data_IF_419134813491
#
_entry.id   IF_419134813491
#
_cell.length_a   1.000
_cell.length_b   1.000
_cell.length_c   1.000
_cell.angle_alpha   90.00
_cell.angle_beta   90.00
_cell.angle_gamma   90.00
#
_symmetry.space_group_name_H-M   'P 1'
#
loop_
_entity.id
_entity.type
_entity.pdbx_description
1 polymer ?
#
# COMPACT_ATOMS: atom_id res chain seq x y z
N UNK A 1 -23.11 6.07 43.85
CA UNK A 1 -23.72 6.98 42.94
C UNK A 1 -22.28 7.88 42.21
N UNK A 2 -20.92 7.97 42.59
CA UNK A 2 -20.35 8.28 42.16
C UNK A 2 -19.18 7.67 40.67
N UNK A 3 -19.14 6.22 40.01
CA UNK A 3 -18.67 5.45 39.50
C UNK A 3 -19.52 5.47 38.37
N UNK A 4 -20.93 5.28 38.40
CA UNK A 4 -22.03 6.06 36.91
C UNK A 4 -21.30 7.71 36.71
N UNK A 5 -21.38 8.89 37.00
CA UNK A 5 -21.15 9.75 36.89
C UNK A 5 -19.65 9.94 36.06
N UNK A 6 -18.91 9.08 35.98
CA UNK A 6 -17.30 9.01 35.91
C UNK A 6 -17.79 8.55 34.22
N UNK A 7 -18.51 7.48 34.43
CA UNK A 7 -18.85 6.58 33.06
C UNK A 7 -19.22 7.83 32.11
N UNK A 8 -20.38 8.19 32.28
CA UNK A 8 -21.19 9.35 31.76
C UNK A 8 -20.10 10.78 31.39
N UNK A 9 -19.37 10.90 31.85
CA UNK A 9 -18.67 12.16 31.50
C UNK A 9 -17.44 11.56 30.67
N UNK A 10 -16.71 10.35 30.48
CA UNK A 10 -16.19 9.95 29.67
C UNK A 10 -17.08 9.25 28.17
N UNK A 11 -17.69 9.22 28.63
CA UNK A 11 -18.57 9.00 27.41
C UNK A 11 -19.28 10.46 26.33
N UNK A 12 -19.33 11.31 26.95
CA UNK A 12 -19.53 12.54 26.64
C UNK A 12 -18.16 13.55 26.35
N UNK A 13 -17.24 12.89 26.29
CA UNK A 13 -16.36 13.43 25.78
C UNK A 13 -15.65 12.60 24.89
N UNK A 14 -16.04 11.18 24.94
CA UNK A 14 -15.89 10.79 23.69
C UNK A 14 -16.83 10.79 22.23
N UNK A 15 -17.86 11.22 23.13
CA UNK A 15 -18.74 11.85 22.17
C UNK A 15 -18.37 12.94 20.93
N UNK A 16 -18.32 13.94 22.05
CA UNK A 16 -17.44 15.30 20.99
C UNK A 16 -16.29 15.34 21.00
N UNK A 17 -15.29 14.30 20.86
CA UNK A 17 -13.98 13.87 20.23
C UNK A 17 -14.82 13.20 18.37
N UNK A 18 -15.19 12.32 18.90
CA UNK A 18 -16.12 11.95 17.15
C UNK A 18 -16.28 12.83 16.15
N UNK A 19 -18.03 13.55 17.14
CA UNK A 19 -17.97 14.75 16.47
C UNK A 19 -17.17 15.77 15.66
N UNK A 20 -16.29 16.12 16.60
CA UNK A 20 -14.97 16.86 16.09
C UNK A 20 -14.19 16.23 15.20
N UNK A 21 -13.81 14.85 14.83
CA UNK A 21 -13.44 14.34 13.80
C UNK A 21 -14.39 14.39 12.62
N UNK A 22 -15.70 14.26 12.93
CA UNK A 22 -16.08 14.66 11.77
C UNK A 22 -16.12 16.04 10.92
N UNK A 23 -16.58 17.22 11.92
CA UNK A 23 -16.11 18.31 11.28
C UNK A 23 -14.96 18.69 10.69
N UNK A 24 -13.71 18.05 11.02
CA UNK A 24 -12.40 18.48 10.27
C UNK A 24 -12.41 17.59 8.99
N UNK A 25 -13.20 16.26 9.01
CA UNK A 25 -13.26 15.98 7.52
C UNK A 25 -13.79 17.19 6.51
N UNK A 26 -14.82 17.82 6.62
CA UNK A 26 -15.42 18.63 6.01
C UNK A 26 -14.99 19.86 5.82
N UNK A 27 -13.98 20.68 6.55
CA UNK A 27 -13.69 21.86 6.23
C UNK A 27 -12.43 21.42 5.41
N UNK A 28 -11.72 20.81 4.49
CA UNK A 28 -10.79 20.55 3.78
C UNK A 28 -11.03 20.46 2.36
N UNK A 29 -11.76 21.88 1.85
CA UNK A 29 -11.83 22.17 0.19
C UNK A 29 -10.50 21.95 -0.75
N UNK A 30 -10.74 20.66 -1.08
CA UNK A 30 -9.61 20.42 -2.63
C UNK A 30 -9.78 18.36 -2.74
N UNK A 31 -10.90 18.22 -2.83
CA UNK A 31 -11.04 16.53 -3.17
C UNK A 31 -11.20 16.33 -4.50
N UNK A 32 -10.42 15.97 -5.53
CA UNK A 32 -10.83 15.78 -6.74
C UNK A 32 -11.64 14.80 -6.85
N UNK A 33 -12.68 15.05 -8.32
CA UNK A 33 -13.53 13.93 -8.06
C UNK A 33 -12.86 12.52 -8.64
N UNK A 34 -12.93 11.79 -8.13
CA UNK A 34 -12.30 10.02 -8.18
C UNK A 34 -13.69 9.67 -9.51
N UNK A 35 -13.50 10.26 -10.46
CA UNK A 35 -14.31 9.45 -11.66
C UNK A 35 -13.90 8.21 -11.79
N UNK A 36 -15.06 7.13 -12.00
CA UNK A 36 -16.10 6.48 -12.67
C UNK A 36 -15.42 5.52 -12.72
N UNK A 37 -16.26 4.16 -12.49
CA UNK A 37 -16.16 2.91 -12.99
C UNK A 37 -15.25 1.91 -12.84
N UNK A 38 -14.93 1.31 -11.71
CA UNK A 38 -14.71 -0.13 -11.52
C UNK A 38 -16.38 -0.65 -11.85
N UNK A 39 -16.55 -1.15 -13.42
CA UNK A 39 -17.57 -1.77 -13.90
C UNK A 39 -16.78 -3.17 -13.72
N UNK A 40 -17.44 -4.21 -13.20
CA UNK A 40 -16.90 -5.74 -13.93
C UNK A 40 -17.50 -6.47 -12.92
N UNK A 41 -18.28 -7.37 -12.59
CA UNK A 41 -19.17 -8.44 -12.14
C UNK A 41 -18.11 -8.84 -10.61
N UNK A 42 -18.60 -8.45 -9.65
CA UNK A 42 -18.61 -9.54 -9.04
C UNK A 42 -19.54 -10.41 -9.17
N UNK A 43 -19.08 -11.49 -9.79
CA UNK A 43 -20.07 -12.76 -9.56
C UNK A 43 -19.66 -13.71 -8.53
N UNK A 44 -20.41 -13.33 -7.63
CA UNK A 44 -20.45 -13.98 -6.09
C UNK A 44 -21.11 -15.17 -6.99
N UNK A 45 -20.01 -16.14 -7.17
CA UNK A 45 -20.02 -17.82 -7.65
C UNK A 45 -19.85 -18.06 -6.27
N UNK A 46 -21.25 -18.00 -5.02
CA UNK A 46 -21.17 -19.36 -4.52
C UNK A 46 -21.01 -20.52 -4.42
N UNK A 47 -19.90 -20.86 -5.30
CA UNK A 47 -19.32 -22.47 -4.88
C UNK A 47 -19.45 -23.14 -3.65
N UNK A 48 -20.35 -23.86 -3.49
CA UNK A 48 -20.37 -24.63 -1.97
C UNK A 48 -19.37 -25.67 -1.94
N UNK A 49 -18.69 -25.22 -1.64
CA UNK A 49 -16.92 -25.91 -2.18
C UNK A 49 -17.00 -27.40 -1.01
N UNK A 50 -17.84 -27.08 0.31
CA UNK A 50 -17.83 -28.18 1.15
C UNK A 50 -18.66 -28.93 0.48
N UNK A 51 -19.84 -28.64 0.06
CA UNK A 51 -20.88 -29.56 -1.13
C UNK A 51 -19.96 -30.41 -2.07
N UNK A 52 -19.24 -29.68 -2.82
CA UNK A 52 -18.37 -29.88 -3.30
C UNK A 52 -16.97 -31.54 -3.41
N UNK A 53 -16.82 -31.09 -2.29
CA UNK A 53 -15.93 -32.14 -1.40
C UNK A 53 -16.40 -33.26 -1.16
N UNK A 54 -17.63 -33.32 -0.73
CA UNK A 54 -18.52 -34.19 0.37
C UNK A 54 -18.74 -35.08 -1.53
N UNK A 55 -19.35 -34.92 -2.30
CA UNK A 55 -19.97 -35.55 -3.51
C UNK A 55 -18.52 -36.09 -4.44
N UNK A 56 -17.49 -35.55 -4.40
CA UNK A 56 -16.45 -35.74 -4.96
C UNK A 56 -15.38 -37.21 -4.04
N UNK A 57 -15.60 -36.96 -2.83
CA UNK A 57 -15.33 -38.10 -1.58
C UNK A 57 -16.27 -39.11 -2.11
N UNK A 58 -17.93 -39.22 -1.90
CA UNK A 58 -18.51 -39.95 -2.22
C UNK A 58 -18.56 -40.59 -3.78
N UNK A 59 -18.73 -40.25 -4.83
CA UNK A 59 -17.89 -40.68 -5.78
C UNK A 59 -16.50 -41.26 -6.31
N UNK A 60 -15.84 -40.82 -5.20
CA UNK A 60 -14.55 -41.41 -5.34
C UNK A 60 -14.82 -42.82 -4.44
N UNK A 61 -15.63 -43.40 -3.51
CA UNK A 61 -16.16 -44.45 -2.61
C UNK A 61 -16.53 -45.52 -3.79
N UNK A 62 -17.65 -44.76 -4.90
CA UNK A 62 -18.60 -45.72 -5.20
C UNK A 62 -17.80 -46.15 -6.44
N UNK A 63 -16.72 -45.06 -6.92
CA UNK A 63 -15.96 -45.45 -8.72
C UNK A 63 -14.37 -46.16 -8.29
N UNK A 64 -13.85 -46.48 -6.67
CA UNK A 64 -12.75 -46.55 -6.79
C UNK A 64 -11.45 -45.83 -7.10
N UNK A 65 -10.82 -46.08 -6.33
CA UNK A 65 -9.20 -45.28 -6.46
C UNK A 65 -8.50 -45.57 -7.83
N UNK A 66 -8.93 -46.07 -8.57
CA UNK A 66 -8.35 -46.42 -10.26
C UNK A 66 -8.04 -45.46 -11.10
N UNK A 67 -8.56 -43.98 -10.40
CA UNK A 67 -8.26 -42.69 -11.65
C UNK A 67 -7.32 -42.51 -11.27
N UNK A 68 -6.26 -42.81 -12.25
CA UNK A 68 -5.20 -41.38 -12.04
C UNK A 68 -5.47 -40.32 -11.86
N UNK A 69 -4.73 -39.36 -11.45
CA UNK A 69 -4.74 -37.50 -11.49
C UNK A 69 -5.14 -37.11 -12.73
N UNK A 70 -4.41 -37.83 -13.85
CA UNK A 70 -4.74 -37.32 -15.34
C UNK A 70 -6.05 -37.92 -15.90
N UNK A 71 -6.48 -38.96 -15.51
CA UNK A 71 -7.88 -39.53 -16.21
C UNK A 71 -9.02 -38.49 -15.38
N UNK A 72 -8.62 -38.39 -14.69
CA UNK A 72 -9.85 -37.25 -13.36
C UNK A 72 -9.54 -35.52 -14.62
N UNK A 73 -8.58 -35.40 -14.38
CA UNK A 73 -8.38 -33.74 -15.42
C UNK A 73 -8.80 -33.76 -16.60
N UNK A 74 -8.66 -34.88 -17.56
CA UNK A 74 -8.79 -35.25 -18.70
C UNK A 74 -10.66 -34.92 -18.54
N UNK A 75 -11.64 -35.99 -17.65
CA UNK A 75 -12.98 -36.36 -17.27
C UNK A 75 -13.12 -34.58 -17.15
N UNK A 76 -12.88 -34.47 -16.51
CA UNK A 76 -12.96 -32.52 -15.61
C UNK A 76 -13.15 -31.60 -16.50
N UNK A 77 -12.10 -31.59 -17.38
CA UNK A 77 -11.73 -31.31 -18.50
C UNK A 77 -12.59 -31.22 -19.67
N UNK A 78 -13.46 -32.27 -19.78
CA UNK A 78 -14.18 -32.41 -21.27
C UNK A 78 -15.61 -32.12 -20.46
N UNK A 79 -16.30 -31.75 -19.16
CA UNK A 79 -16.98 -31.42 -18.53
C UNK A 79 -17.42 -30.02 -18.44
N UNK A 80 -16.15 -29.04 -18.22
CA UNK A 80 -16.10 -27.74 -17.51
C UNK A 80 -14.86 -26.79 -17.84
N UNK A 81 -14.16 -27.13 -19.11
CA UNK A 81 -13.14 -26.34 -19.82
C UNK A 81 -12.61 -26.43 -19.08
N UNK A 82 -12.31 -26.11 -17.70
CA UNK A 82 -11.45 -26.25 -16.66
C UNK A 82 -10.10 -25.90 -16.98
N UNK A 83 -9.28 -26.42 -17.87
CA UNK A 83 -7.98 -26.61 -18.18
C UNK A 83 -7.47 -24.91 -19.13
N UNK A 84 -8.93 -24.89 -19.87
CA UNK A 84 -8.70 -23.85 -21.17
C UNK A 84 -8.86 -22.52 -20.42
N UNK A 85 -9.84 -22.33 -19.09
CA UNK A 85 -9.92 -21.26 -18.48
C UNK A 85 -8.79 -20.81 -17.54
N UNK A 86 -7.65 -21.99 -17.11
CA UNK A 86 -6.65 -21.79 -16.41
C UNK A 86 -5.65 -21.37 -17.48
N UNK A 87 -5.48 -21.76 -18.67
CA UNK A 87 -4.64 -21.35 -19.61
C UNK A 87 -5.07 -19.93 -20.08
N UNK A 88 -6.26 -19.57 -20.44
CA UNK A 88 -6.51 -18.40 -20.67
C UNK A 88 -6.42 -17.20 -19.12
N UNK A 89 -6.10 -17.53 -18.60
CA UNK A 89 -5.88 -16.93 -16.86
C UNK A 89 -4.45 -16.32 -16.70
N UNK A 90 -3.43 -17.93 -17.33
CA UNK A 90 -2.07 -17.48 -17.40
C UNK A 90 -1.96 -16.48 -18.41
N UNK A 91 -2.56 -16.54 -19.37
CA UNK A 91 -2.37 -15.59 -20.70
C UNK A 91 -2.65 -14.60 -20.25
N UNK A 92 -3.66 -14.14 -19.71
CA UNK A 92 -3.78 -12.58 -19.08
C UNK A 92 -3.06 -12.14 -17.94
N UNK A 93 -2.46 -12.96 -17.06
CA UNK A 93 -1.78 -12.57 -16.04
C UNK A 93 0.07 -12.59 -16.55
N UNK A 94 -0.14 -12.97 -17.74
CA UNK A 94 1.46 -12.65 -18.49
C UNK A 94 1.86 -11.43 -19.28
N UNK A 95 0.41 -11.16 -20.01
CA UNK A 95 0.05 -10.04 -20.69
C UNK A 95 0.47 -8.86 -19.20
N UNK A 96 -0.39 -8.63 -18.35
CA UNK A 96 -0.01 -7.52 -17.40
C UNK A 96 0.74 -7.91 -16.78
N UNK A 97 1.74 -8.72 -16.35
CA UNK A 97 2.71 -8.60 -15.98
C UNK A 97 3.80 -7.82 -17.47
N UNK A 98 4.20 -8.05 -18.51
CA UNK A 98 4.61 -6.87 -19.37
C UNK A 98 3.92 -5.73 -19.29
N UNK A 99 2.99 -5.73 -19.57
CA UNK A 99 2.30 -3.86 -19.73
C UNK A 99 2.85 -3.62 -18.09
N UNK A 100 2.27 -3.94 -16.99
CA UNK A 100 3.14 -3.48 -15.91
C UNK A 100 4.65 -3.49 -15.86
N UNK A 101 5.33 -4.09 -16.46
CA UNK A 101 7.10 -3.45 -16.79
C UNK A 101 6.77 -2.40 -17.41
N UNK A 102 6.12 -2.45 -18.50
CA UNK A 102 6.27 -1.61 -19.87
C UNK A 102 6.00 -0.01 -19.04
N UNK A 103 4.93 0.09 -18.25
CA UNK A 103 3.87 1.32 -17.69
C UNK A 103 5.38 1.49 -16.48
N UNK A 104 6.16 0.70 -16.19
CA UNK A 104 7.13 0.90 -15.12
C UNK A 104 8.21 1.29 -15.62
N UNK A 105 8.52 1.05 -16.94
CA UNK A 105 9.72 2.13 -17.61
C UNK A 105 9.49 3.38 -18.40
N UNK A 106 8.14 3.30 -19.06
CA UNK A 106 7.55 4.97 -18.80
C UNK A 106 7.33 6.12 -17.77
N UNK A 107 7.26 5.10 -16.97
CA UNK A 107 7.12 6.43 -15.54
C UNK A 107 8.40 6.74 -15.13
N UNK A 108 9.18 5.98 -15.36
CA UNK A 108 10.33 6.05 -14.85
C UNK A 108 11.28 7.18 -15.98
N UNK A 109 10.87 7.10 -17.18
CA UNK A 109 11.05 8.24 -18.27
C UNK A 109 10.85 9.30 -17.94
N UNK A 110 9.27 9.30 -17.62
CA UNK A 110 8.40 10.63 -17.33
C UNK A 110 9.24 11.30 -16.02
N UNK A 111 9.88 10.53 -14.83
CA UNK A 111 10.15 10.89 -14.06
C UNK A 111 11.68 11.78 -14.16
N UNK A 112 12.61 11.07 -14.94
CA UNK A 112 13.58 11.39 -15.35
C UNK A 112 13.19 13.30 -15.93
N UNK A 113 12.42 12.85 -17.05
CA UNK A 113 12.13 14.59 -17.52
C UNK A 113 11.31 15.23 -16.49
N UNK A 114 10.53 14.85 -15.51
CA UNK A 114 10.23 15.74 -15.02
C UNK A 114 11.30 16.32 -13.87
N UNK A 115 12.11 15.41 -13.37
CA UNK A 115 13.42 15.84 -12.66
C UNK A 115 14.40 17.38 -13.32
N UNK A 116 14.54 17.24 -14.46
CA UNK A 116 15.23 17.62 -15.74
C UNK A 116 14.11 19.24 -15.53
N UNK A 117 13.14 19.58 -15.63
CA UNK A 117 12.29 20.64 -15.64
C UNK A 117 12.29 21.11 -14.28
N UNK A 118 12.72 20.21 -13.22
CA UNK A 118 12.57 21.14 -11.90
C UNK A 118 14.11 21.38 -11.96
N UNK A 119 15.12 20.79 -12.10
CA UNK A 119 16.80 21.58 -12.12
C UNK A 119 16.68 22.97 -13.29
N UNK A 120 15.57 22.87 -14.23
CA UNK A 120 15.55 23.64 -14.91
C UNK A 120 14.72 25.15 -14.38
N UNK A 121 13.69 25.13 -13.46
CA UNK A 121 13.28 25.52 -12.64
C UNK A 121 14.15 26.32 -11.30
N UNK A 122 14.34 25.29 -10.84
CA UNK A 122 15.52 26.16 -9.76
C UNK A 122 16.96 26.67 -10.35
N UNK A 123 17.07 26.20 -11.37
CA UNK A 123 18.16 27.50 -12.23
C UNK A 123 17.33 29.05 -12.48
N UNK A 124 16.48 29.09 -13.16
CA UNK A 124 15.72 29.94 -13.42
C UNK A 124 15.78 30.99 -11.72
N UNK A 125 14.53 30.02 -11.05
CA UNK A 125 14.30 30.66 -9.62
C UNK A 125 16.07 31.26 -9.04
N UNK A 126 17.14 30.65 -9.38
CA UNK A 126 18.53 31.23 -8.73
C UNK A 126 18.95 32.78 -9.67
N UNK A 127 18.48 31.84 -10.53
CA UNK A 127 19.07 33.62 -12.05
C UNK A 127 18.00 34.81 -11.36
N UNK A 128 16.63 34.12 -11.45
CA UNK A 128 15.69 35.29 -10.68
C UNK A 128 16.22 35.97 -9.33
N UNK A 129 16.75 35.35 -8.17
CA UNK A 129 17.52 35.39 -6.54
C UNK A 129 18.46 36.67 -7.45
N UNK A 130 19.50 36.18 -7.80
CA UNK A 130 20.93 36.92 -8.54
C UNK A 130 20.06 38.35 -9.52
N UNK A 131 19.37 38.44 -9.93
CA UNK A 131 18.91 39.72 -10.50
C UNK A 131 18.48 40.59 -9.63
N UNK A 132 17.44 39.95 -8.53
CA UNK A 132 17.04 40.84 -7.52
C UNK A 132 18.17 41.39 -6.81
N UNK A 133 19.33 40.67 -6.28
CA UNK A 133 20.13 40.67 -5.64
C UNK A 133 21.03 42.29 -6.55
N UNK A 134 21.10 41.98 -7.76
CA UNK A 134 22.30 42.69 -8.22
C UNK A 134 21.44 44.23 -8.65
N UNK A 135 19.92 44.10 -8.53
CA UNK A 135 18.89 45.22 -8.38
C UNK A 135 18.58 46.13 -7.00
N UNK A 136 19.50 45.29 -6.01
CA UNK A 136 19.82 45.89 -4.33
C UNK A 136 17.69 45.53 -4.00
N UNK A 137 16.47 45.14 -4.37
CA UNK A 137 15.32 45.25 -4.36
C UNK A 137 15.13 44.34 -3.41
N UNK A 138 14.09 44.39 -2.85
CA UNK A 138 13.97 42.74 -1.97
C UNK A 138 12.41 42.20 -2.68
N UNK A 139 11.80 42.67 -3.79
CA UNK A 139 10.33 42.34 -3.61
C UNK A 139 10.15 43.26 -5.50
N UNK A 140 9.82 42.53 -6.31
CA UNK A 140 9.54 42.70 -7.93
C UNK A 140 7.97 42.35 -8.34
N UNK A 141 7.14 43.32 -8.27
CA UNK A 141 5.99 43.19 -9.04
C UNK A 141 5.62 43.08 -10.28
N UNK A 142 5.50 42.57 -11.26
CA UNK A 142 5.03 41.74 -12.50
C UNK A 142 3.92 41.35 -13.17
N UNK A 143 3.58 41.03 -14.13
CA UNK A 143 2.06 41.06 -14.74
C UNK A 143 1.76 39.58 -14.18
N UNK A 144 2.86 39.00 -14.72
CA UNK A 144 2.95 37.62 -14.11
C UNK A 144 3.28 36.97 -12.79
N UNK A 145 3.44 37.51 -12.40
CA UNK A 145 3.59 37.37 -10.62
C UNK A 145 4.58 38.23 -10.11
N UNK A 146 4.72 37.81 -8.42
CA UNK A 146 5.92 38.81 -7.42
C UNK A 146 6.78 37.89 -7.24
N UNK A 147 8.08 38.65 -7.24
CA UNK A 147 9.44 37.47 -7.00
C UNK A 147 9.94 38.20 -5.75
N UNK A 148 10.17 37.61 -4.97
CA UNK A 148 10.01 38.32 -3.32
C UNK A 148 11.74 37.43 -3.11
N UNK A 149 12.54 37.69 -2.39
CA UNK A 149 13.56 37.35 -1.53
C UNK A 149 13.01 37.41 -0.20
N UNK A 150 12.62 35.98 -0.02
CA UNK A 150 12.93 35.36 1.61
C UNK A 150 14.39 34.86 2.07
N UNK A 151 14.41 34.69 2.99
CA UNK A 151 15.77 34.75 4.03
C UNK A 151 15.32 32.93 4.16
N UNK A 152 16.57 32.23 3.91
CA UNK A 152 16.48 31.26 3.96
C UNK A 152 16.13 30.43 5.48
N UNK A 153 15.65 28.99 5.01
CA UNK A 153 15.35 28.59 6.84
C UNK A 153 16.85 28.03 7.38
N UNK A 154 16.85 28.23 8.61
CA UNK A 154 17.89 27.85 9.77
C UNK A 154 17.50 26.38 9.82
N UNK A 155 18.13 25.46 9.20
CA UNK A 155 18.43 24.01 9.78
C UNK A 155 19.75 23.63 10.60
N UNK A 156 19.56 22.55 11.20
CA UNK A 156 20.32 21.98 12.38
C UNK A 156 21.17 21.03 11.64
N UNK A 157 22.33 21.33 11.31
CA UNK A 157 22.98 20.69 10.55
C UNK A 157 23.80 19.56 11.77
N UNK A 158 23.39 18.36 12.31
CA UNK A 158 24.57 17.99 12.82
C UNK A 158 25.77 17.27 12.36
N UNK A 159 26.52 17.39 12.75
CA UNK A 159 28.43 17.06 12.50
C UNK A 159 28.27 15.77 13.13
N UNK A 160 28.49 15.74 14.16
CA UNK A 160 28.59 14.46 14.57
C UNK A 160 27.67 13.76 15.88
N UNK A 161 26.97 12.78 15.42
CA UNK A 161 25.47 12.29 16.04
C UNK A 161 25.92 11.76 17.74
N UNK A 162 27.05 11.76 18.18
CA UNK A 162 27.74 11.13 19.72
C UNK A 162 28.20 11.87 20.32
N UNK A 163 28.59 13.23 19.84
CA UNK A 163 28.74 14.15 20.43
C UNK A 163 27.46 15.10 20.76
N UNK A 164 26.17 14.91 20.18
CA UNK A 164 25.08 15.10 20.56
C UNK A 164 24.46 14.90 22.29
N UNK A 165 24.09 15.71 23.35
CA UNK A 165 23.45 15.07 24.37
C UNK A 165 22.49 13.99 24.27
N UNK A 166 22.60 13.26 24.77
CA UNK A 166 21.37 11.77 24.78
C UNK A 166 19.91 12.45 24.95
N UNK A 167 19.65 13.75 25.73
CA UNK A 167 18.56 14.40 26.06
C UNK A 167 17.82 14.64 25.03
N UNK A 168 18.59 14.74 23.89
CA UNK A 168 17.82 15.39 22.43
C UNK A 168 17.80 14.04 21.43
N UNK A 169 18.10 12.86 21.53
CA UNK A 169 18.08 12.18 21.11
C UNK A 169 17.01 10.83 21.32
N UNK A 170 16.49 10.58 20.06
CA UNK A 170 14.98 9.75 20.09
C UNK A 170 15.65 8.06 20.11
N UNK A 171 15.11 7.48 20.98
CA UNK A 171 15.56 5.99 21.25
C UNK A 171 14.27 5.31 20.75
N UNK A 172 14.54 4.79 19.23
CA UNK A 172 13.34 3.64 19.07
C UNK A 172 13.67 2.32 18.57
N UNK A 173 13.27 1.58 20.07
CA UNK A 173 13.19 0.36 20.49
C UNK A 173 12.22 -0.24 19.14
N UNK A 174 12.76 -1.02 18.30
CA UNK A 174 11.63 -1.92 17.29
C UNK A 174 12.08 -3.60 17.41
N UNK A 175 11.03 -4.17 18.06
CA UNK A 175 11.06 -5.52 18.17
C UNK A 175 11.54 -6.25 16.71
N UNK A 176 12.72 -7.41 17.31
CA UNK A 176 13.02 -7.75 15.99
C UNK A 176 12.40 -9.29 15.54
N UNK A 177 11.27 -9.01 14.50
CA UNK A 177 10.16 -10.14 14.47
C UNK A 177 11.83 -11.77 13.83
N UNK A 178 12.66 -11.47 13.25
CA UNK A 178 13.20 -12.47 13.47
C UNK A 178 13.41 -13.62 14.59
N UNK A 179 14.20 -13.05 15.45
CA UNK A 179 14.77 -13.36 16.50
C UNK A 179 12.95 -13.70 17.28
N UNK A 180 12.13 -12.95 17.12
CA UNK A 180 10.87 -13.45 17.91
C UNK A 180 10.14 -14.41 17.02
N UNK A 181 10.84 -15.16 15.60
CA UNK A 181 9.98 -16.44 14.88
C UNK A 181 10.78 -17.54 15.31
N UNK A 182 12.10 -17.07 15.56
CA UNK A 182 13.08 -18.13 15.90
C UNK A 182 12.79 -18.77 17.17
N UNK A 183 12.57 -18.27 18.37
CA UNK A 183 11.68 -18.55 19.41
C UNK A 183 10.82 -18.84 19.84
N UNK A 184 9.98 -18.38 18.86
CA UNK A 184 8.45 -19.34 18.94
C UNK A 184 8.46 -20.19 18.00
N UNK A 185 9.23 -20.78 17.01
CA UNK A 185 9.61 -22.10 16.59
C UNK A 185 10.19 -22.82 17.35
N UNK A 186 11.40 -22.40 18.08
CA UNK A 186 11.41 -23.27 19.03
C UNK A 186 11.05 -23.16 20.48
N UNK A 187 9.56 -23.40 20.02
CA UNK A 187 8.53 -23.31 21.37
C UNK A 187 8.78 -22.65 22.61
N UNK A 188 9.23 -21.63 22.48
CA UNK A 188 9.56 -20.79 23.68
C UNK A 188 8.56 -19.13 23.42
N UNK A 189 7.81 -19.33 24.69
CA UNK A 189 6.58 -18.44 24.55
C UNK A 189 6.97 -17.33 24.82
N UNK A 190 6.89 -16.37 23.86
CA UNK A 190 7.17 -14.71 23.23
C UNK A 190 5.69 -13.92 24.07
N UNK A 191 5.77 -13.47 25.06
CA UNK A 191 4.53 -12.28 25.37
C UNK A 191 4.33 -11.44 24.32
N UNK A 192 3.67 -11.81 23.33
CA UNK A 192 2.61 -10.50 22.37
C UNK A 192 2.81 -10.70 20.87
N UNK A 193 3.20 -12.05 20.57
CA UNK A 193 3.85 -12.72 19.88
C UNK A 193 3.24 -13.81 19.43
N UNK A 194 2.51 -14.51 18.23
CA UNK A 194 1.80 -15.83 17.67
C UNK A 194 2.00 -15.92 16.13
N UNK A 195 2.34 -17.19 15.95
CA UNK A 195 2.60 -17.65 14.91
C UNK A 195 0.78 -17.68 14.18
N UNK A 196 0.74 -17.18 13.33
CA UNK A 196 -0.65 -16.95 12.71
C UNK A 196 -0.14 -17.43 10.78
N UNK A 197 -0.83 -18.57 10.10
CA UNK A 197 -0.80 -18.98 8.82
C UNK A 197 -1.53 -18.09 8.02
N UNK A 198 -1.06 -17.20 7.15
CA UNK A 198 -1.51 -16.24 6.22
C UNK A 198 -2.22 -17.45 5.28
N UNK A 199 -3.01 -17.20 4.46
CA UNK A 199 -3.68 -17.60 3.20
C UNK A 199 -3.06 -18.02 2.45
N UNK A 200 -3.15 -19.61 1.67
CA UNK A 200 -3.00 -19.79 0.76
C UNK A 200 -1.85 -19.24 -0.72
N UNK A 201 -1.19 -19.29 -1.06
CA UNK A 201 -1.04 -18.19 -2.23
C UNK A 201 -0.47 -19.03 -3.63
N UNK A 202 -0.75 -18.95 -4.95
CA UNK A 202 -0.54 -19.76 -5.77
C UNK A 202 0.70 -19.03 -7.24
N UNK A 203 2.12 -19.74 -7.03
CA UNK A 203 2.36 -19.49 -7.80
C UNK A 203 3.45 -19.80 -9.02
N UNK A 204 2.81 -19.09 -10.07
CA UNK A 204 3.09 -19.35 -11.14
C UNK A 204 4.89 -18.57 -11.69
N UNK A 205 5.12 -19.86 -12.23
CA UNK A 205 6.51 -19.95 -13.06
C UNK A 205 6.53 -20.30 -14.64
N UNK A 206 6.75 -19.03 -15.29
CA UNK A 206 6.97 -19.11 -16.69
C UNK A 206 8.43 -19.56 -17.08
N UNK A 207 8.59 -21.01 -17.47
CA UNK A 207 10.14 -20.67 -18.49
C UNK A 207 10.66 -20.08 -19.42
#
# INVERSE_FOLDING_TARGET
>A
MARVRRVEILAARLRRACLRMDRRARSGSHALPARRVFGGLGMNMRINTPLIEAVAEHIRNILGDEWDEQAFLDTLDGETDALDIADKLLRDLNDDRALAAACKALADEYAARAKRLEARQAAIKGAMLTLLDAAGVKKLERPGGTISRRAGSVHVRITDEDAVPSQLCKVVKRPDKTAIRAHLEAGEDVPGAVLERSPDTVTVRVK
#
